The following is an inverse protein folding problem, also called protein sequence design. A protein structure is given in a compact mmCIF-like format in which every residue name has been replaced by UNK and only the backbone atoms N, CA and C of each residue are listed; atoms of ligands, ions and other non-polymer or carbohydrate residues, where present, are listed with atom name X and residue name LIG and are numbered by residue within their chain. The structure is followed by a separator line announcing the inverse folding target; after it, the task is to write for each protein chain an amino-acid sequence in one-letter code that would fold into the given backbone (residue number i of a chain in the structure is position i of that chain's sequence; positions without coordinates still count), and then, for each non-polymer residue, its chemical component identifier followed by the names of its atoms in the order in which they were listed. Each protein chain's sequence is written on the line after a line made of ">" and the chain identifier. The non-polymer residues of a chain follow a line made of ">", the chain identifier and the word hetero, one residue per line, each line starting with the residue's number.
data_IF_592777499993
#
_entry.id   IF_592777499993
#
_cell.length_a   1.000
_cell.length_b   1.000
_cell.length_c   1.000
_cell.angle_alpha   90.00
_cell.angle_beta   90.00
_cell.angle_gamma   90.00
#
_symmetry.space_group_name_H-M   'P 1'
#
loop_
_entity.id
_entity.type
_entity.pdbx_description
1 polymer ?
#
# COMPACT_ATOMS: atom_id res chain seq x y z
N UNK A 1 4.65 -10.35 -7.23
CA UNK A 1 3.93 -9.07 -6.76
C UNK A 1 3.54 -8.87 -8.17
N UNK A 2 2.10 -8.45 -8.56
CA UNK A 2 1.68 -8.19 -9.88
C UNK A 2 1.92 -6.75 -10.31
N UNK A 3 2.00 -5.76 -11.68
CA UNK A 3 2.27 -4.91 -11.76
C UNK A 3 1.40 -3.87 -11.58
N UNK A 4 0.10 -4.31 -11.26
CA UNK A 4 -1.39 -3.78 -10.89
C UNK A 4 -0.99 -3.03 -9.17
N UNK A 5 -0.48 -4.56 -8.71
CA UNK A 5 -0.65 -4.45 -7.24
C UNK A 5 0.87 -3.38 -6.61
N UNK A 6 1.88 -3.65 -7.34
CA UNK A 6 3.16 -2.78 -7.54
C UNK A 6 2.83 -1.04 -7.66
N UNK A 7 1.98 -0.82 -8.71
CA UNK A 7 1.50 0.76 -8.93
C UNK A 7 0.59 0.82 -7.41
N UNK A 8 -0.76 0.33 -7.07
CA UNK A 8 -1.64 0.33 -6.24
C UNK A 8 -0.59 0.55 -5.09
N UNK A 9 0.14 -0.14 -4.73
CA UNK A 9 0.87 -0.16 -3.56
C UNK A 9 1.72 1.30 -3.24
N UNK A 10 2.59 1.64 -4.42
CA UNK A 10 3.46 3.11 -4.43
C UNK A 10 2.62 4.05 -4.53
N UNK A 11 0.95 4.12 -4.96
CA UNK A 11 -0.01 5.27 -4.81
C UNK A 11 -0.18 5.15 -3.39
N UNK A 12 -0.57 4.30 -3.14
CA UNK A 12 -0.80 4.50 -1.40
C UNK A 12 0.15 4.43 -0.15
N UNK A 13 1.31 4.19 -0.45
CA UNK A 13 2.51 4.65 0.24
C UNK A 13 2.81 6.06 -0.02
N UNK A 14 2.75 6.71 -1.08
CA UNK A 14 2.80 8.25 -1.27
C UNK A 14 1.50 9.04 -0.57
N UNK A 15 0.27 8.64 -0.71
CA UNK A 15 -0.45 9.46 -0.13
C UNK A 15 -0.45 9.41 1.82
N UNK A 16 -0.14 7.98 2.57
CA UNK A 16 0.12 7.89 3.36
C UNK A 16 1.34 8.26 4.11
N UNK A 17 2.09 9.36 3.38
CA UNK A 17 3.56 9.57 3.31
C UNK A 17 4.77 8.42 4.29
N UNK A 18 4.23 7.04 4.25
CA UNK A 18 4.89 6.12 4.12
C UNK A 18 5.53 5.10 2.96
N UNK A 19 6.61 5.90 1.98
CA UNK A 19 7.92 5.14 0.85
C UNK A 19 8.34 3.92 1.41
N UNK A 20 8.52 3.61 2.51
CA UNK A 20 9.58 2.50 2.76
C UNK A 20 8.38 1.33 2.92
N UNK A 21 7.08 1.19 2.89
CA UNK A 21 6.29 0.26 2.74
C UNK A 21 6.02 -0.31 1.24
N UNK A 22 6.88 0.57 0.34
CA UNK A 22 7.03 0.04 -1.07
C UNK A 22 8.29 -1.05 -1.50
N UNK A 23 8.84 -1.99 -1.23
CA UNK A 23 9.44 -3.11 -1.32
C UNK A 23 9.50 -3.99 -2.23
N UNK A 24 10.57 -3.70 -2.97
CA UNK A 24 10.91 -4.31 -4.38
C UNK A 24 10.47 -5.81 -4.74
N UNK A 25 10.56 -6.69 -3.22
CA UNK A 25 10.63 -8.04 -3.48
C UNK A 25 9.43 -8.78 -2.74
N UNK A 26 8.06 -8.10 -2.63
CA UNK A 26 7.15 -8.23 -2.22
C UNK A 26 6.12 -9.38 -2.70
N UNK A 27 5.91 -10.75 -2.41
CA UNK A 27 5.47 -11.61 -2.32
C UNK A 27 3.77 -11.23 -3.23
N UNK A 28 2.83 -11.64 -4.38
CA UNK A 28 1.50 -11.27 -4.51
C UNK A 28 0.72 -11.09 -3.15
N UNK A 29 0.42 -12.30 -2.10
CA UNK A 29 0.30 -12.35 -0.72
C UNK A 29 0.36 -11.16 0.13
N UNK A 30 1.71 -10.41 0.32
CA UNK A 30 2.07 -9.75 0.94
C UNK A 30 1.78 -8.36 0.26
N UNK A 31 2.17 -7.94 -0.48
CA UNK A 31 1.71 -6.82 -1.51
C UNK A 31 0.19 -6.29 -1.13
N UNK A 32 -1.16 -7.64 -1.54
CA UNK A 32 -2.36 -7.56 -0.91
C UNK A 32 -2.45 -7.07 0.46
N UNK A 33 -1.91 -7.94 1.26
CA UNK A 33 -1.65 -7.53 2.71
C UNK A 33 -1.77 -5.96 3.10
N UNK A 34 -0.30 -5.29 2.48
CA UNK A 34 -0.11 -3.80 2.62
C UNK A 34 -1.16 -3.12 1.70
N UNK A 35 -1.74 -3.60 0.66
CA UNK A 35 -2.52 -2.58 0.08
C UNK A 35 -3.72 -2.00 1.04
N UNK A 36 -4.45 -3.64 1.92
CA UNK A 36 -5.12 -3.57 2.56
C UNK A 36 -5.19 -2.70 3.96
N UNK A 37 -4.20 -2.61 4.76
CA UNK A 37 -3.68 -1.75 5.46
C UNK A 37 -3.88 -0.47 5.31
N UNK A 38 -3.07 -0.13 4.49
CA UNK A 38 -2.82 1.09 4.04
C UNK A 38 -4.41 2.25 3.69
N UNK A 39 -5.12 0.99 2.92
CA UNK A 39 -6.65 1.81 3.17
C UNK A 39 -7.16 2.38 3.84
N UNK A 40 -7.09 0.75 4.76
CA UNK A 40 -7.59 1.04 6.74
C UNK A 40 -6.98 2.30 6.82
N UNK A 41 -5.81 2.67 6.78
CA UNK A 41 -4.82 4.28 7.64
C UNK A 41 -5.67 5.07 6.89
N UNK A 42 -5.74 5.46 5.34
CA UNK A 42 -5.67 6.33 4.69
C UNK A 42 -7.62 6.57 5.13
N UNK A 43 -8.55 5.69 5.19
CA UNK A 43 -9.56 5.29 5.27
C UNK A 43 -10.08 6.15 6.53
N UNK A 44 -9.51 6.11 7.99
CA UNK A 44 -9.68 6.55 9.10
C UNK A 44 -9.11 7.78 8.98
N UNK A 45 -7.58 8.16 8.80
CA UNK A 45 -7.15 9.09 8.32
C UNK A 45 -8.60 10.68 7.91
N UNK A 46 -9.13 10.30 6.91
CA UNK A 46 -9.92 10.65 6.12
C UNK A 46 -11.50 10.92 6.87
N UNK A 47 -11.56 10.05 7.81
CA UNK A 47 -12.91 10.12 8.64
C UNK A 47 -12.99 11.14 9.96
N UNK A 48 -12.04 11.72 10.06
CA UNK A 48 -11.71 12.94 10.83
C UNK A 48 -11.87 14.49 10.69
#
# INVERSE_FOLDING_TARGET
>A
MSRGQALTLKSLAIEAYQPKQFEKDLTRAEAARRIEALKQEIALADSF
#
